data_IF_238756717823
#
_entry.id   IF_238756717823
#
_cell.length_a   1.000
_cell.length_b   1.000
_cell.length_c   1.000
_cell.angle_alpha   90.00
_cell.angle_beta   90.00
_cell.angle_gamma   90.00
#
_symmetry.space_group_name_H-M   'P 1'
#
loop_
_entity.id
_entity.type
_entity.pdbx_description
1 polymer ?
#
# COMPACT_ATOMS: atom_id res chain seq x y z
N UNK A 1 4.22 4.06 55.96
CA UNK A 1 5.51 3.92 55.11
C UNK A 1 4.34 3.50 53.47
N UNK A 2 4.59 4.35 52.50
CA UNK A 2 3.79 4.14 51.59
C UNK A 2 4.51 3.15 50.33
N UNK A 3 4.05 2.37 49.45
CA UNK A 3 4.36 1.02 48.51
C UNK A 3 5.23 2.04 47.65
N UNK A 4 6.36 1.96 47.10
CA UNK A 4 6.88 2.52 45.43
C UNK A 4 5.72 2.31 44.65
N UNK A 5 5.50 3.49 43.99
CA UNK A 5 4.43 3.08 42.40
C UNK A 5 5.51 1.85 41.38
N UNK A 6 4.92 1.10 40.92
CA UNK A 6 4.83 -0.07 40.33
C UNK A 6 5.73 0.78 38.88
N UNK A 7 6.70 0.24 38.48
CA UNK A 7 7.43 0.73 37.30
C UNK A 7 6.63 0.81 36.08
N UNK A 8 6.76 1.88 35.23
CA UNK A 8 5.95 2.20 34.25
C UNK A 8 6.53 1.30 32.81
N UNK A 9 5.14 0.18 32.41
CA UNK A 9 5.67 -0.32 31.52
C UNK A 9 6.11 0.38 29.78
N UNK A 10 6.86 0.29 29.47
CA UNK A 10 7.60 0.91 28.30
C UNK A 10 6.99 0.61 26.85
N UNK A 11 5.74 -0.31 27.02
CA UNK A 11 4.90 -0.78 25.75
C UNK A 11 3.92 -0.01 25.47
N UNK A 12 3.45 1.15 25.90
CA UNK A 12 2.66 2.41 25.79
C UNK A 12 3.21 3.21 25.11
N UNK A 13 4.14 3.13 24.24
CA UNK A 13 4.54 4.13 22.94
C UNK A 13 3.62 4.73 22.39
N UNK A 14 2.51 5.80 23.06
CA UNK A 14 1.71 6.47 22.46
C UNK A 14 2.39 6.42 20.39
N UNK A 15 1.87 5.75 19.36
CA UNK A 15 2.05 5.85 18.03
C UNK A 15 1.11 6.81 17.97
N UNK A 16 1.20 8.32 17.88
CA UNK A 16 0.46 9.40 17.08
C UNK A 16 0.24 9.56 15.61
N UNK A 17 -0.38 10.20 15.20
CA UNK A 17 -0.58 10.71 13.66
C UNK A 17 1.31 11.06 12.73
N UNK A 18 1.87 11.36 13.64
CA UNK A 18 3.36 11.45 12.80
C UNK A 18 3.91 10.15 12.30
N UNK A 19 3.30 9.12 12.07
CA UNK A 19 4.16 7.97 11.27
C UNK A 19 3.89 8.46 9.77
N UNK A 20 2.50 8.45 9.51
CA UNK A 20 1.93 8.74 8.14
C UNK A 20 3.01 9.61 7.34
N UNK A 21 3.39 10.51 7.49
CA UNK A 21 4.30 11.38 6.90
C UNK A 21 5.62 10.29 6.70
N UNK A 22 6.26 10.12 7.84
CA UNK A 22 7.25 9.44 7.47
C UNK A 22 7.54 8.33 6.77
N UNK A 23 6.21 7.65 6.66
CA UNK A 23 6.16 6.22 6.18
C UNK A 23 5.91 6.57 4.46
N UNK A 24 5.42 7.96 4.35
CA UNK A 24 5.28 8.49 2.68
C UNK A 24 6.27 8.81 2.14
N UNK A 25 7.20 9.43 2.99
CA UNK A 25 8.54 10.10 2.66
C UNK A 25 9.55 8.79 2.35
N UNK A 26 9.41 7.61 3.46
CA UNK A 26 10.42 6.26 3.14
C UNK A 26 10.02 5.61 1.78
N UNK A 27 8.44 5.59 1.44
CA UNK A 27 7.90 5.24 0.22
C UNK A 27 8.41 6.19 -1.11
N UNK A 28 8.65 7.38 -1.14
CA UNK A 28 8.99 8.05 -1.92
C UNK A 28 10.90 7.70 -2.23
N UNK A 29 11.61 7.83 -0.98
CA UNK A 29 12.62 7.57 -1.02
C UNK A 29 13.18 6.07 -1.58
N UNK A 30 12.09 4.63 -1.70
CA UNK A 30 12.98 3.92 -2.74
C UNK A 30 12.34 3.77 -4.26
N UNK A 31 11.53 5.39 -4.61
CA UNK A 31 11.57 5.06 -6.13
C UNK A 31 12.10 4.98 -6.71
N UNK A 32 12.37 4.27 -7.96
CA UNK A 32 13.19 3.69 -8.96
C UNK A 32 14.56 2.75 -8.20
N UNK A 33 14.54 2.38 -7.18
CA UNK A 33 15.92 1.67 -6.44
C UNK A 33 15.13 -0.05 -7.46
N UNK A 34 16.23 -0.66 -7.57
CA UNK A 34 16.01 -2.00 -8.22
C UNK A 34 16.45 -2.94 -7.38
N UNK A 35 16.96 -2.60 -6.36
CA UNK A 35 17.31 -3.80 -5.00
C UNK A 35 16.70 -3.23 -3.38
N UNK A 36 15.74 -4.19 -3.07
CA UNK A 36 15.02 -4.01 -2.10
C UNK A 36 16.12 -4.26 -0.77
N UNK A 37 17.34 -3.51 -0.58
CA UNK A 37 17.98 -4.13 0.72
C UNK A 37 18.17 -2.47 1.74
N UNK A 38 17.33 -3.18 2.67
CA UNK A 38 17.46 -1.78 3.51
C UNK A 38 17.70 -2.56 5.16
N UNK A 39 19.25 -1.44 5.50
CA UNK A 39 19.74 -2.17 6.43
C UNK A 39 20.10 -3.87 6.78
N UNK A 40 20.35 -4.28 5.92
CA UNK A 40 20.76 -5.33 5.55
C UNK A 40 20.01 -6.39 5.26
N UNK A 41 18.90 -6.13 5.20
CA UNK A 41 17.55 -6.95 5.07
C UNK A 41 17.16 -7.11 3.73
N UNK A 42 16.87 -8.34 3.27
CA UNK A 42 15.87 -8.44 2.16
C UNK A 42 14.62 -8.13 1.62
N UNK A 43 13.78 -7.84 1.18
CA UNK A 43 12.89 -8.00 0.77
C UNK A 43 12.39 -8.37 -0.85
N UNK A 44 11.26 -8.86 -0.49
CA UNK A 44 11.16 -9.40 -2.54
C UNK A 44 10.51 -8.41 -3.00
N UNK A 45 11.28 -8.38 -4.36
CA UNK A 45 10.45 -7.54 -5.45
C UNK A 45 9.21 -7.77 -6.04
N UNK A 46 7.77 -7.49 -5.21
CA UNK A 46 6.63 -7.75 -5.43
C UNK A 46 6.35 -6.03 -4.64
N UNK A 47 4.98 -6.37 -4.75
CA UNK A 47 4.03 -5.46 -4.16
C UNK A 47 4.17 -5.50 -3.00
N UNK A 48 4.19 -6.49 -2.30
CA UNK A 48 3.78 -6.30 -1.00
C UNK A 48 5.09 -6.36 -0.35
N UNK A 49 6.26 -6.92 -0.98
CA UNK A 49 7.67 -6.60 -0.26
C UNK A 49 8.16 -5.11 -0.23
N UNK A 50 8.02 -4.43 -1.38
CA UNK A 50 7.72 -2.73 -1.25
C UNK A 50 7.17 -2.25 -0.47
N UNK A 51 6.00 -2.57 0.24
CA UNK A 51 5.19 -2.14 1.28
C UNK A 51 5.55 -2.47 2.85
N UNK A 52 7.02 -3.54 2.71
CA UNK A 52 7.04 -4.34 4.14
C UNK A 52 8.42 -3.59 3.91
N UNK A 53 9.67 -2.99 3.29
CA UNK A 53 10.52 -2.33 2.67
C UNK A 53 10.31 -0.61 3.01
N UNK A 54 9.18 -0.76 2.66
CA UNK A 54 9.26 0.94 2.97
C UNK A 54 8.59 1.48 4.48
N UNK A 55 8.00 0.39 5.01
CA UNK A 55 8.00 0.00 6.63
C UNK A 55 8.75 0.50 7.48
N UNK A 56 9.84 -0.67 7.06
CA UNK A 56 11.25 -1.02 7.78
C UNK A 56 12.04 0.28 7.17
N UNK A 57 11.64 0.73 6.52
CA UNK A 57 12.83 2.23 6.14
C UNK A 57 12.04 3.41 6.63
N UNK A 58 10.99 3.58 7.37
CA UNK A 58 10.67 4.14 8.31
C UNK A 58 10.56 4.10 9.48
N UNK A 59 11.15 2.72 9.99
CA UNK A 59 11.10 2.42 11.31
C UNK A 59 10.40 0.95 11.83
N UNK A 60 9.40 0.79 11.24
CA UNK A 60 8.47 -0.37 11.49
C UNK A 60 8.46 -1.31 11.27
N UNK A 61 8.64 -2.37 11.68
CA UNK A 61 8.81 -3.57 11.43
C UNK A 61 7.40 -4.44 11.41
N UNK A 62 6.97 -4.39 9.85
CA UNK A 62 5.85 -5.30 10.24
C UNK A 62 5.89 -7.10 9.93
N UNK A 63 7.34 -7.14 9.60
CA UNK A 63 7.43 -8.93 9.72
C UNK A 63 6.64 -9.47 10.30
N UNK A 64 7.32 -9.71 11.54
CA UNK A 64 6.28 -10.31 12.91
C UNK A 64 4.76 -10.45 12.97
N UNK A 65 3.89 -9.23 12.52
CA UNK A 65 2.58 -9.41 12.02
C UNK A 65 2.10 -9.86 10.70
N UNK A 66 3.10 -9.26 9.97
CA UNK A 66 2.78 -10.22 8.62
C UNK A 66 2.95 -11.63 8.16
N UNK A 67 4.01 -12.11 9.30
CA UNK A 67 4.27 -13.76 9.46
C UNK A 67 3.26 -14.49 10.02
N UNK A 68 2.53 -13.67 10.50
CA UNK A 68 1.29 -14.14 11.45
C UNK A 68 0.35 -14.60 10.42
N UNK A 69 -0.26 -13.82 9.50
CA UNK A 69 -1.17 -13.96 8.48
C UNK A 69 -1.17 -14.41 7.38
N UNK A 70 -2.49 -15.14 6.98
CA UNK A 70 -2.45 -16.16 5.72
C UNK A 70 -2.63 -15.83 4.79
N UNK A 71 -2.36 -16.06 3.46
CA UNK A 71 -2.96 -15.65 1.89
C UNK A 71 -2.17 -15.24 1.07
N UNK A 72 -2.27 -14.76 -0.09
CA UNK A 72 -1.43 -14.07 -0.44
C UNK A 72 -0.44 -12.58 0.32
N UNK A 73 0.81 -12.15 -0.29
CA UNK A 73 1.12 -10.44 0.50
C UNK A 73 0.36 -9.54 0.57
N UNK A 74 -1.16 -9.40 -0.55
CA UNK A 74 -1.54 -8.48 -0.29
C UNK A 74 -2.38 -8.37 0.39
N UNK A 75 -3.22 -9.79 0.90
CA UNK A 75 -4.32 -10.21 1.35
C UNK A 75 -3.45 -10.05 2.92
N UNK A 76 -2.39 -10.45 3.26
CA UNK A 76 -1.79 -10.32 4.42
C UNK A 76 -1.47 -8.99 4.83
N UNK A 77 -1.21 -8.01 4.24
CA UNK A 77 -1.21 -6.61 4.20
C UNK A 77 -2.38 -6.35 5.24
N UNK A 78 -3.30 -6.41 4.33
CA UNK A 78 -4.26 -6.08 3.96
C UNK A 78 -5.08 -5.98 5.27
N UNK A 79 -4.83 -7.62 6.01
CA UNK A 79 -5.60 -7.94 7.38
C UNK A 79 -4.71 -6.93 8.43
N UNK A 80 -3.84 -6.26 8.23
CA UNK A 80 -3.11 -5.54 9.48
C UNK A 80 -3.60 -4.72 9.80
N UNK A 81 -4.47 -4.35 8.36
CA UNK A 81 -4.73 -2.80 8.99
C UNK A 81 -6.47 -2.18 9.04
N UNK A 82 -6.54 -1.47 9.43
CA UNK A 82 -7.87 -0.87 10.09
C UNK A 82 -8.59 0.02 8.34
N UNK A 83 -9.68 -0.41 8.12
CA UNK A 83 -10.61 0.44 6.82
C UNK A 83 -10.45 2.02 7.33
N UNK A 84 -10.36 2.24 6.12
CA UNK A 84 -10.97 4.08 6.24
C UNK A 84 -11.80 4.40 4.93
N UNK A 85 -12.45 5.45 5.83
CA UNK A 85 -13.45 6.23 4.82
C UNK A 85 -12.22 7.14 3.64
N UNK A 86 -13.12 7.17 2.31
CA UNK A 86 -12.28 7.68 1.31
C UNK A 86 -11.45 9.32 1.82
N UNK A 87 -12.69 10.25 2.70
CA UNK A 87 -12.13 11.28 3.34
C UNK A 87 -11.09 11.30 3.92
N UNK A 88 -10.81 10.41 4.55
CA UNK A 88 -10.20 10.19 5.68
C UNK A 88 -8.35 9.40 5.53
N UNK A 89 -8.24 9.05 4.36
CA UNK A 89 -6.89 8.51 3.33
C UNK A 89 -5.98 10.16 3.59
N UNK A 90 -5.18 9.53 4.23
CA UNK A 90 -3.75 10.26 4.02
C UNK A 90 -2.34 9.54 4.23
N UNK A 91 -1.16 10.68 3.57
CA UNK A 91 -0.18 10.31 3.40
C UNK A 91 0.22 9.17 4.64
N UNK A 92 0.83 7.92 4.01
CA UNK A 92 1.44 6.48 4.71
C UNK A 92 0.38 5.16 4.71
N UNK A 93 -0.57 5.93 4.81
CA UNK A 93 -1.96 4.63 4.17
C UNK A 93 -2.09 3.55 3.22
N UNK A 94 -1.77 2.62 3.18
CA UNK A 94 -1.85 1.35 2.32
C UNK A 94 -3.20 1.24 1.62
N UNK A 95 -3.14 1.61 0.19
CA UNK A 95 -4.53 1.41 -0.69
C UNK A 95 -4.10 -0.04 -1.39
N UNK A 96 -5.11 -0.71 -1.93
CA UNK A 96 -5.57 -1.92 -2.24
C UNK A 96 -6.47 -2.00 -3.55
N UNK A 97 -6.07 -2.81 -4.32
CA UNK A 97 -6.71 -3.08 -5.78
C UNK A 97 -7.17 -4.29 -5.91
N UNK A 98 -8.00 -4.56 -6.42
CA UNK A 98 -8.92 -5.87 -7.00
C UNK A 98 -8.66 -6.05 -8.62
N UNK A 99 -8.66 -7.14 -9.05
CA UNK A 99 -8.83 -7.16 -10.70
C UNK A 99 -7.47 -7.07 -11.06
N UNK A 100 -6.44 -6.69 -11.11
CA UNK A 100 -5.27 -5.51 -11.64
C UNK A 100 -4.45 -6.81 -12.50
N UNK A 101 -4.68 -8.25 -12.07
CA UNK A 101 -4.77 -9.08 -13.00
C UNK A 101 -5.13 -10.42 -12.36
N UNK A 102 -5.45 -11.40 -13.60
CA UNK A 102 -6.11 -12.35 -13.59
C UNK A 102 -5.00 -13.45 -12.49
N UNK A 103 -4.61 -13.74 -11.38
CA UNK A 103 -4.18 -14.42 -10.63
C UNK A 103 -4.69 -16.01 -10.74
N UNK A 104 -5.33 -16.27 -10.34
CA UNK A 104 -6.30 -17.60 -10.16
C UNK A 104 -6.11 -18.29 -11.32
N UNK A 105 -6.13 -17.72 -12.40
CA UNK A 105 -6.07 -18.36 -14.16
C UNK A 105 -7.02 -18.69 -14.82
N UNK A 106 -8.35 -17.93 -14.54
CA UNK A 106 -9.62 -18.57 -14.62
C UNK A 106 -10.11 -17.84 -16.12
N UNK A 107 -9.34 -16.62 -16.34
CA UNK A 107 -9.99 -15.51 -17.33
C UNK A 107 -10.77 -15.11 -16.99
N UNK A 108 -10.84 -14.31 -15.44
CA UNK A 108 -12.80 -14.24 -15.37
C UNK A 108 -11.48 -12.82 -14.28
N UNK A 109 -12.69 -11.54 -14.00
CA UNK A 109 -12.09 -10.26 -13.07
C UNK A 109 -12.94 -10.44 -11.82
N UNK A 110 -12.18 -11.85 -11.51
CA UNK A 110 -12.87 -11.83 -9.91
C UNK A 110 -11.66 -12.50 -8.67
N UNK A 111 -10.95 -11.56 -9.13
CA UNK A 111 -9.63 -11.80 -7.94
C UNK A 111 -9.82 -10.38 -7.10
N UNK A 112 -9.56 -10.33 -6.06
CA UNK A 112 -9.84 -9.61 -5.00
C UNK A 112 -8.12 -9.70 -4.45
N UNK A 113 -7.71 -8.60 -3.84
CA UNK A 113 -6.67 -8.31 -3.16
C UNK A 113 -5.57 -8.55 -3.88
N UNK A 114 -5.30 -7.98 -4.72
CA UNK A 114 -4.63 -8.19 -6.15
C UNK A 114 -3.14 -7.27 -6.05
N UNK A 115 -3.62 -6.18 -5.73
CA UNK A 115 -1.77 -5.17 -5.64
C UNK A 115 -2.47 -4.52 -4.78
N UNK A 116 -1.18 -3.60 -3.70
CA UNK A 116 -1.35 -2.80 -2.77
C UNK A 116 -0.08 -1.84 -3.24
N UNK A 117 -0.17 -0.26 -2.80
CA UNK A 117 0.65 0.69 -2.36
C UNK A 117 0.52 1.92 -1.28
N UNK A 118 1.16 2.76 -1.26
CA UNK A 118 1.78 3.63 0.26
C UNK A 118 1.20 4.83 -0.20
N UNK A 119 0.01 5.81 -0.14
CA UNK A 119 -0.22 6.97 -0.20
C UNK A 119 1.09 8.09 -0.11
N UNK A 120 1.48 8.56 -1.30
CA UNK A 120 2.82 9.65 -0.86
C UNK A 120 2.47 10.82 -0.66
N UNK A 121 0.96 11.66 -1.14
CA UNK A 121 0.54 12.68 -1.04
C UNK A 121 -0.99 12.55 -1.72
N UNK A 122 -1.36 13.82 -1.17
CA UNK A 122 -2.86 14.17 -1.54
C UNK A 122 -3.00 15.40 -2.41
N UNK A 123 -3.02 15.63 -3.29
CA UNK A 123 -3.46 17.29 -3.59
C UNK A 123 -4.84 17.69 -2.94
N UNK A 124 -5.04 19.34 -3.19
CA UNK A 124 -6.17 19.61 -3.39
C UNK A 124 -7.48 19.42 -3.67
N UNK A 125 -7.07 18.93 -5.43
CA UNK A 125 -8.10 18.26 -6.29
C UNK A 125 -8.52 16.60 -5.37
N UNK A 126 -8.05 16.36 -4.25
CA UNK A 126 -7.55 14.95 -3.84
C UNK A 126 -7.47 14.06 -4.80
N UNK A 127 -6.48 14.19 -5.79
CA UNK A 127 -5.69 13.41 -6.48
C UNK A 127 -4.87 12.52 -5.45
N UNK A 128 -4.33 11.47 -5.73
CA UNK A 128 -3.69 10.67 -4.41
C UNK A 128 -2.52 10.50 -5.47
N UNK A 129 -1.57 10.54 -5.08
CA UNK A 129 0.00 9.63 -5.89
C UNK A 129 0.06 8.72 -4.26
N UNK A 130 0.41 7.48 -5.52
CA UNK A 130 0.78 6.59 -4.43
C UNK A 130 2.71 6.11 -5.08
N UNK A 131 2.81 5.17 -4.17
CA UNK A 131 4.53 4.87 -4.61
C UNK A 131 3.53 2.82 -4.67
N UNK A 132 4.10 2.39 -5.33
CA UNK A 132 4.02 0.82 -5.61
C UNK A 132 4.79 0.53 -6.70
N UNK A 133 5.07 -1.42 -6.13
CA UNK A 133 5.59 -1.88 -7.49
C UNK A 133 5.37 -2.28 -8.76
N UNK A 134 5.13 -1.49 -9.43
CA UNK A 134 5.12 -1.88 -11.17
C UNK A 134 5.61 -3.21 -11.41
N UNK A 135 5.03 -4.33 -12.31
CA UNK A 135 5.54 -5.64 -12.57
C UNK A 135 6.17 -5.08 -13.49
N UNK A 136 6.44 -3.87 -14.82
CA UNK A 136 7.50 -3.63 -15.56
C UNK A 136 8.26 -2.88 -15.40
N UNK A 137 7.96 -1.69 -14.40
CA UNK A 137 8.68 -0.50 -14.46
C UNK A 137 9.55 -0.36 -13.01
N UNK A 138 8.90 -1.55 -12.00
CA UNK A 138 9.65 -1.64 -10.58
C UNK A 138 8.89 -0.18 -9.70
N UNK A 139 9.34 -0.05 -8.81
CA UNK A 139 9.25 0.99 -8.05
C UNK A 139 8.65 2.20 -8.55
N UNK A 140 7.46 2.66 -8.39
CA UNK A 140 7.42 4.09 -9.13
C UNK A 140 6.41 4.66 -8.36
N UNK A 141 6.06 6.19 -8.47
CA UNK A 141 5.30 6.87 -7.85
C UNK A 141 4.05 7.08 -9.20
N UNK A 142 2.69 6.80 -8.98
CA UNK A 142 1.90 7.08 -10.20
C UNK A 142 0.66 7.58 -9.42
N UNK A 143 -0.39 7.98 -10.12
CA UNK A 143 -2.01 8.90 -9.17
C UNK A 143 -3.07 7.97 -9.81
N UNK A 144 -3.51 8.50 -9.38
CA UNK A 144 -5.13 7.96 -9.06
C UNK A 144 -6.08 9.20 -8.33
N UNK A 145 -7.11 9.47 -9.23
CA UNK A 145 -8.50 10.39 -8.68
C UNK A 145 -9.91 9.73 -8.45
N UNK A 146 -10.30 9.32 -7.21
CA UNK A 146 -11.50 8.87 -6.84
C UNK A 146 -12.46 9.97 -7.20
N UNK A 147 -12.51 11.14 -7.11
CA UNK A 147 -14.01 11.91 -8.00
C UNK A 147 -13.78 12.21 -8.89
N UNK A 148 -12.77 11.11 -9.70
CA UNK A 148 -12.45 11.47 -11.65
C UNK A 148 -12.41 10.34 -12.27
N UNK A 149 -13.08 9.34 -12.31
CA UNK A 149 -12.62 7.99 -12.28
C UNK A 149 -12.55 7.77 -13.33
N UNK A 150 -12.94 8.45 -14.40
CA UNK A 150 -12.59 8.09 -15.75
C UNK A 150 -11.55 8.62 -16.31
N UNK A 151 -11.57 9.50 -15.65
CA UNK A 151 -10.17 10.68 -16.21
C UNK A 151 -8.62 9.71 -16.72
N UNK A 152 -8.33 9.58 -17.61
CA UNK A 152 -7.09 8.94 -18.25
C UNK A 152 -6.31 9.73 -18.29
N UNK A 153 -6.58 11.27 -17.68
CA UNK A 153 -4.79 11.87 -17.90
C UNK A 153 -4.53 12.13 -16.25
N UNK A 154 -5.86 11.78 -15.38
CA UNK A 154 -4.68 11.64 -14.10
C UNK A 154 -4.54 10.51 -13.38
N UNK A 155 -5.48 9.75 -13.75
CA UNK A 155 -5.97 8.02 -13.47
C UNK A 155 -4.10 6.88 -14.13
N UNK A 156 -3.50 6.39 -13.51
CA UNK A 156 -2.78 5.71 -14.00
C UNK A 156 -3.22 4.02 -14.10
N UNK A 157 -2.79 3.53 -15.39
CA UNK A 157 -3.02 1.90 -15.84
C UNK A 157 -3.22 1.51 -14.44
N UNK A 158 -3.86 0.69 -13.57
CA UNK A 158 -3.81 -0.56 -13.02
C UNK A 158 -3.29 -1.79 -13.80
N UNK A 159 -4.49 -2.38 -14.28
CA UNK A 159 -4.59 -3.69 -15.40
C UNK A 159 -3.19 -4.03 -15.59
N UNK A 160 -2.94 -4.84 -15.62
CA UNK A 160 -1.66 -5.48 -16.24
C UNK A 160 -1.56 -5.65 -17.88
N UNK A 161 -0.65 -5.20 -18.81
CA UNK A 161 -1.00 -5.03 -20.17
C UNK A 161 -1.20 -7.31 -20.48
N UNK A 162 -2.25 -7.19 -21.82
CA UNK A 162 -1.72 -7.98 -22.79
C UNK A 162 -2.80 -9.42 -22.05
N UNK A 163 -3.80 -9.15 -21.04
CA UNK A 163 -4.72 -9.75 -20.18
C UNK A 163 -6.17 -9.68 -20.92
N UNK A 164 -6.43 -10.47 -21.21
CA UNK A 164 -7.83 -10.41 -22.02
C UNK A 164 -8.99 -9.62 -21.42
N UNK A 165 -9.64 -8.69 -22.05
CA UNK A 165 -10.13 -7.46 -21.05
C UNK A 165 -11.30 -7.78 -21.79
N UNK A 166 -12.65 -8.56 -21.71
CA UNK A 166 -13.91 -8.41 -22.68
C UNK A 166 -14.81 -7.19 -22.83
N UNK A 167 -14.47 -6.28 -21.94
CA UNK A 167 -15.14 -5.14 -21.41
C UNK A 167 -14.61 -4.32 -21.77
N UNK A 168 -12.98 -4.24 -21.11
CA UNK A 168 -11.90 -3.12 -22.11
C UNK A 168 -12.07 -1.68 -21.26
N UNK A 169 -13.48 -1.31 -19.99
CA UNK A 169 -13.97 -0.01 -19.45
C UNK A 169 -13.21 0.09 -18.18
N UNK A 170 -12.28 -1.15 -17.67
CA UNK A 170 -11.74 -0.93 -16.12
C UNK A 170 -10.59 -0.91 -16.07
N UNK A 171 -9.58 -0.22 -16.32
CA UNK A 171 -7.71 -0.82 -16.41
C UNK A 171 -7.68 0.31 -15.70
N UNK A 172 -8.02 1.46 -14.76
CA UNK A 172 -7.15 2.70 -14.47
C UNK A 172 -7.73 2.17 -12.83
N UNK A 173 -6.11 2.55 -12.34
CA UNK A 173 -6.32 2.69 -10.29
C UNK A 173 -7.45 3.26 -9.93
N UNK A 174 -8.38 3.79 -10.22
CA UNK A 174 -9.74 4.39 -10.12
C UNK A 174 -10.35 3.56 -10.01
N UNK A 175 -10.38 2.40 -10.82
CA UNK A 175 -11.42 1.97 -11.69
C UNK A 175 -11.48 0.26 -10.33
N UNK A 176 -10.30 -0.08 -10.24
CA UNK A 176 -9.67 -1.30 -9.62
C UNK A 176 -9.49 -0.74 -7.93
N UNK A 177 -9.82 0.21 -7.60
CA UNK A 177 -9.40 0.58 -6.17
C UNK A 177 -10.99 -0.23 -5.38
N UNK A 178 -10.15 -0.68 -3.82
CA UNK A 178 -11.01 -1.40 -3.48
C UNK A 178 -10.97 -0.70 -1.87
N UNK A 179 -10.49 -0.32 -1.42
CA UNK A 179 -10.04 0.15 0.03
C UNK A 179 -8.78 0.82 0.43
N UNK A 180 -8.47 1.92 1.17
CA UNK A 180 -7.46 2.30 1.83
C UNK A 180 -7.47 1.37 3.36
N UNK A 181 -6.52 1.35 4.10
CA UNK A 181 -6.18 1.19 5.48
C UNK A 181 -5.22 1.84 5.99
N UNK A 182 -5.65 2.07 7.08
CA UNK A 182 -4.43 2.76 7.98
C UNK A 182 -4.02 1.50 9.18
N UNK A 183 -2.54 1.53 9.80
CA UNK A 183 -1.81 0.67 10.09
C UNK A 183 -1.59 1.64 11.74
N UNK A 184 -0.89 2.66 11.49
CA UNK A 184 -0.37 3.59 12.51
C UNK A 184 -0.91 5.14 12.10
#
# INVERSE_FOLDING_TARGET
MAEPPPPSDPAAQTTGPQEGPAIAEAARALVGRRSLRIRGRVFPSDCSGVILAIFYQAGIDLMPAFAGETGNGVKRLWKLGTPLEESDIAPGDIIFWDNTYDRNRNNLWDDELTHAGIVAAIDGEGTISYVHHNYRRGIVEEKMNLLRPQDTTVNSAMRMRGQRDPEGERWLSSHLFREARRLY
#
